data_IF_984331543640
#
_entry.id   IF_984331543640
#
_cell.length_a   1.000
_cell.length_b   1.000
_cell.length_c   1.000
_cell.angle_alpha   90.00
_cell.angle_beta   90.00
_cell.angle_gamma   90.00
#
_symmetry.space_group_name_H-M   'P 1'
#
loop_
_entity.id
_entity.type
_entity.pdbx_description
1 polymer ?
#
# COMPACT_ATOMS: atom_id res chain seq x y z
N UNK A 1 6.17 -4.48 21.11
CA UNK A 1 6.12 -3.32 21.11
C UNK A 1 5.29 -2.62 21.69
N UNK A 2 5.56 -1.23 22.59
CA UNK A 2 4.27 -0.64 22.42
C UNK A 2 4.35 0.53 21.29
N UNK A 3 3.39 0.42 20.80
CA UNK A 3 2.87 1.35 19.50
C UNK A 3 2.73 2.95 19.88
N UNK A 4 3.04 3.71 18.55
CA UNK A 4 3.90 4.96 18.89
C UNK A 4 2.68 5.75 18.28
N UNK A 5 1.51 5.74 18.81
CA UNK A 5 0.24 6.99 18.46
C UNK A 5 -0.05 7.85 18.17
N UNK A 6 0.82 8.50 19.27
CA UNK A 6 1.29 9.50 19.75
C UNK A 6 2.47 10.53 18.92
N UNK A 7 3.54 9.94 18.37
CA UNK A 7 4.68 10.43 17.72
C UNK A 7 4.66 10.45 16.48
N UNK A 8 4.44 11.78 15.78
CA UNK A 8 4.58 11.63 14.11
C UNK A 8 5.10 11.07 13.31
N UNK A 9 5.09 10.84 12.11
CA UNK A 9 5.54 9.64 11.50
C UNK A 9 7.02 10.07 11.09
N UNK A 10 7.50 11.73 11.26
CA UNK A 10 8.25 12.25 10.73
C UNK A 10 9.60 12.45 11.84
N UNK A 11 9.13 11.69 13.25
CA UNK A 11 9.98 12.10 14.67
C UNK A 11 10.11 10.70 15.33
N UNK A 12 9.86 9.49 14.72
CA UNK A 12 9.89 8.39 15.27
C UNK A 12 11.58 7.52 14.90
N UNK A 13 12.52 7.43 16.19
CA UNK A 13 13.78 7.44 15.89
C UNK A 13 14.21 5.91 15.76
N UNK A 14 13.31 5.17 15.86
CA UNK A 14 13.34 3.50 15.78
C UNK A 14 12.27 2.75 15.17
N UNK A 15 11.84 3.34 14.00
CA UNK A 15 10.99 2.97 13.09
C UNK A 15 10.06 4.21 11.97
N UNK A 16 9.77 3.25 10.78
CA UNK A 16 9.01 4.62 10.06
C UNK A 16 7.29 3.38 9.74
N UNK A 17 6.32 4.98 9.93
CA UNK A 17 5.26 4.44 9.57
C UNK A 17 5.12 4.72 8.13
N UNK A 18 4.17 3.79 7.53
CA UNK A 18 3.96 3.55 6.42
C UNK A 18 3.15 4.79 5.86
N UNK A 19 3.40 5.81 5.01
CA UNK A 19 2.98 7.11 4.52
C UNK A 19 1.91 6.45 3.01
N UNK A 20 0.58 6.44 3.30
CA UNK A 20 -0.50 6.10 1.82
C UNK A 20 -0.36 7.31 1.46
N UNK A 21 -0.14 7.79 0.05
CA UNK A 21 -0.48 8.97 -0.62
C UNK A 21 -1.82 8.51 -1.52
N UNK A 22 -2.88 9.19 -1.45
CA UNK A 22 -3.81 8.82 -2.37
C UNK A 22 -4.22 10.31 -2.68
N UNK A 23 -3.85 10.07 -3.78
CA UNK A 23 -4.65 11.16 -4.64
C UNK A 23 -5.22 11.58 -6.15
N UNK A 24 -5.83 12.73 -6.08
CA UNK A 24 -6.47 12.73 -7.83
C UNK A 24 -4.57 13.11 -8.33
N UNK A 25 -4.72 12.43 -9.29
CA UNK A 25 -3.40 12.81 -10.18
C UNK A 25 -3.69 13.29 -11.58
N UNK A 26 -4.00 14.67 -12.24
CA UNK A 26 -4.50 15.73 -13.23
C UNK A 26 -3.21 14.53 -14.49
N UNK A 27 -1.98 14.27 -14.39
CA UNK A 27 -0.70 14.15 -14.94
C UNK A 27 -0.36 12.87 -14.62
N UNK A 28 -0.40 11.69 -15.82
CA UNK A 28 0.36 10.42 -15.42
C UNK A 28 1.70 10.56 -15.61
N UNK A 29 2.47 11.56 -15.70
CA UNK A 29 3.83 11.87 -15.91
C UNK A 29 4.61 11.36 -14.96
N UNK A 30 4.52 9.74 -14.64
CA UNK A 30 5.53 9.03 -13.78
C UNK A 30 6.99 9.13 -14.05
N UNK A 31 7.38 10.00 -14.53
CA UNK A 31 8.89 9.81 -15.78
C UNK A 31 10.57 9.60 -14.64
N UNK A 32 10.09 9.24 -13.15
CA UNK A 32 11.26 8.28 -13.07
C UNK A 32 10.73 7.31 -12.39
N UNK A 33 9.68 6.56 -12.87
CA UNK A 33 9.41 5.55 -12.17
C UNK A 33 9.72 4.04 -13.02
N UNK A 34 10.33 3.44 -12.39
CA UNK A 34 10.75 1.87 -12.68
C UNK A 34 10.36 1.21 -13.60
N UNK A 35 8.99 0.95 -12.73
CA UNK A 35 7.19 -0.17 -13.39
C UNK A 35 6.40 0.83 -12.57
N UNK A 36 5.56 0.46 -13.65
CA UNK A 36 4.01 1.33 -13.51
C UNK A 36 3.26 0.14 -13.88
N UNK A 37 2.29 0.00 -12.73
CA UNK A 37 1.32 -1.08 -13.04
C UNK A 37 -0.27 0.28 -12.64
N UNK A 38 -1.49 -0.16 -13.56
CA UNK A 38 -2.52 0.09 -13.66
C UNK A 38 -3.33 -0.38 -12.72
N UNK A 39 -4.29 0.52 -12.04
CA UNK A 39 -5.15 -0.21 -11.56
C UNK A 39 -6.83 0.52 -11.57
N UNK A 40 -7.88 -0.03 -12.76
CA UNK A 40 -8.62 0.18 -13.13
C UNK A 40 -9.78 0.40 -11.87
N UNK A 41 -10.29 1.55 -11.42
CA UNK A 41 -11.41 1.79 -10.30
C UNK A 41 -12.54 1.90 -11.03
N UNK A 42 -13.56 1.36 -9.85
CA UNK A 42 -14.88 1.70 -10.21
C UNK A 42 -15.43 3.28 -10.53
N UNK A 43 -16.35 3.17 -11.71
CA UNK A 43 -16.50 4.80 -11.65
C UNK A 43 -17.79 5.28 -10.52
N UNK A 44 -17.43 6.40 -10.50
CA UNK A 44 -18.19 7.40 -9.13
C UNK A 44 -17.89 7.18 -7.82
N UNK A 45 -16.29 6.45 -7.98
CA UNK A 45 -15.85 6.29 -6.68
C UNK A 45 -15.03 8.21 -6.05
N UNK A 46 -14.85 7.72 -4.85
CA UNK A 46 -13.80 9.02 -4.17
C UNK A 46 -12.62 8.17 -3.58
N UNK A 47 -11.85 9.51 -3.56
CA UNK A 47 -10.62 9.48 -2.93
C UNK A 47 -10.59 8.52 -0.99
N UNK A 48 -12.50 9.14 -0.83
CA UNK A 48 -12.70 8.82 0.87
C UNK A 48 -13.23 7.00 0.41
N UNK A 49 -13.51 6.44 -0.20
CA UNK A 49 -14.07 5.27 -0.32
C UNK A 49 -13.09 4.11 -0.03
N UNK A 50 -11.74 4.22 -0.17
CA UNK A 50 -10.34 3.34 -0.14
C UNK A 50 -10.41 4.03 1.09
N UNK A 51 -9.76 4.88 1.83
CA UNK A 51 -9.88 5.11 3.34
C UNK A 51 -10.89 4.82 4.04
N UNK A 52 -12.02 4.74 3.67
CA UNK A 52 -13.09 4.18 4.72
C UNK A 52 -12.50 2.57 4.65
N UNK A 53 -12.33 2.35 3.62
CA UNK A 53 -12.47 0.98 3.38
C UNK A 53 -10.98 0.60 3.88
N UNK A 54 -10.32 0.71 4.20
CA UNK A 54 -8.94 0.27 5.24
C UNK A 54 -9.30 0.85 6.87
N UNK A 55 -9.87 2.02 6.81
CA UNK A 55 -10.22 2.24 8.13
C UNK A 55 -11.45 1.18 8.98
N UNK A 56 -12.49 1.04 8.21
CA UNK A 56 -13.21 -0.05 8.54
C UNK A 56 -13.38 -1.44 8.39
N UNK A 57 -12.08 -2.05 7.78
CA UNK A 57 -11.09 -3.31 7.74
C UNK A 57 -9.75 -3.10 8.89
N UNK A 58 -9.76 -2.36 9.68
CA UNK A 58 -8.71 -1.85 10.55
C UNK A 58 -7.87 -2.00 10.29
N UNK A 59 -7.24 -1.83 8.63
CA UNK A 59 -5.89 -2.37 7.93
C UNK A 59 -4.70 -0.57 7.89
N UNK A 60 -5.33 0.43 8.77
CA UNK A 60 -5.08 1.32 8.83
C UNK A 60 -3.98 1.02 10.60
N UNK A 61 -4.62 0.37 11.04
CA UNK A 61 -3.25 -0.07 12.35
C UNK A 61 -2.57 -1.10 12.06
N UNK A 62 -1.94 -1.31 10.91
CA UNK A 62 -1.28 -2.26 10.95
C UNK A 62 0.39 -1.08 10.88
N UNK A 63 1.50 -1.76 11.16
CA UNK A 63 2.67 -1.10 11.54
C UNK A 63 3.85 -1.58 11.07
N UNK A 64 5.01 -1.55 10.13
CA UNK A 64 5.90 -2.03 9.55
C UNK A 64 7.40 -2.48 11.17
N UNK A 65 7.69 -3.31 10.38
CA UNK A 65 9.13 -4.05 11.21
C UNK A 65 9.66 -2.95 11.62
N UNK A 66 10.33 -3.50 12.49
CA UNK A 66 11.53 -2.44 13.18
C UNK A 66 12.30 -1.53 11.95
N UNK A 67 12.88 -2.99 10.85
CA UNK A 67 13.62 -2.24 9.60
C UNK A 67 13.10 -0.91 9.46
N UNK A 68 11.70 -0.84 9.56
CA UNK A 68 10.63 -0.07 8.27
C UNK A 68 10.36 -0.77 7.28
N UNK A 69 10.49 -2.07 6.93
CA UNK A 69 9.94 -3.21 5.94
C UNK A 69 8.42 -3.60 6.42
N UNK A 70 8.15 -4.04 4.96
CA UNK A 70 6.10 -4.58 5.05
C UNK A 70 5.76 -3.65 4.48
N UNK A 71 5.95 -2.57 3.88
CA UNK A 71 5.13 -1.44 2.86
C UNK A 71 4.77 -2.22 1.99
N UNK A 72 5.56 -3.06 1.57
CA UNK A 72 5.07 -4.37 0.14
C UNK A 72 3.68 -4.82 0.47
N UNK A 73 4.11 -5.24 1.70
CA UNK A 73 3.06 -6.55 2.14
C UNK A 73 2.10 -5.59 2.17
N UNK A 74 1.58 -4.72 2.74
CA UNK A 74 0.81 -3.76 3.41
C UNK A 74 -0.11 -3.73 1.82
N UNK A 75 0.70 -2.93 0.95
CA UNK A 75 -0.06 -2.14 -0.35
C UNK A 75 -0.53 -3.88 -0.91
N UNK A 76 0.52 -4.62 -1.30
CA UNK A 76 0.11 -5.47 -1.65
C UNK A 76 -1.53 -6.33 -1.17
N UNK A 77 -1.76 -6.83 0.39
CA UNK A 77 -2.96 -6.38 0.67
C UNK A 77 -3.86 -5.32 0.94
N UNK A 78 -3.77 -4.49 0.38
CA UNK A 78 -4.25 -3.28 0.28
C UNK A 78 -5.14 -3.72 -1.15
N UNK A 79 -4.37 -3.80 -2.21
CA UNK A 79 -4.88 -4.19 -3.53
C UNK A 79 -5.94 -5.38 -3.75
N UNK A 80 -5.42 -6.55 -2.87
CA UNK A 80 -6.87 -7.44 -2.78
C UNK A 80 -7.87 -7.18 -2.31
N UNK A 81 -7.71 -6.16 -1.00
CA UNK A 81 -9.10 -5.76 -0.35
C UNK A 81 -9.33 -4.70 -1.37
N UNK A 82 -9.34 -3.77 -2.05
CA UNK A 82 -10.13 -3.41 -2.94
C UNK A 82 -10.63 -3.73 -4.10
N UNK A 83 -9.90 -4.90 -4.68
CA UNK A 83 -10.42 -5.69 -4.96
C UNK A 83 -12.05 -6.83 -4.92
N UNK A 84 -11.74 -7.35 -3.77
CA UNK A 84 -12.79 -8.25 -2.63
C UNK A 84 -13.89 -7.19 -2.34
N UNK A 85 -13.45 -6.40 -2.25
CA UNK A 85 -14.61 -4.87 -2.15
C UNK A 85 -15.13 -4.52 -3.82
N UNK A 86 -14.66 -4.96 -4.42
CA UNK A 86 -15.07 -4.28 -5.99
C UNK A 86 -14.73 -3.04 -5.94
N UNK A 87 -13.76 -2.43 -5.09
CA UNK A 87 -13.38 -0.67 -5.60
C UNK A 87 -12.45 -0.48 -6.87
N UNK A 88 -11.34 -2.00 -7.02
CA UNK A 88 -11.15 -2.22 -8.14
C UNK A 88 -11.27 -3.00 -9.22
N UNK A 89 -11.59 -2.85 -10.79
CA UNK A 89 -12.52 -3.58 -11.41
C UNK A 89 -11.82 -5.01 -12.06
N UNK A 90 -10.47 -4.44 -12.48
CA UNK A 90 -10.11 -5.98 -13.67
C UNK A 90 -8.81 -6.42 -12.62
N UNK A 91 -9.09 -7.89 -12.83
CA UNK A 91 -8.86 -8.72 -11.95
C UNK A 91 -7.11 -9.16 -12.95
N UNK A 92 -7.10 -8.56 -14.00
CA UNK A 92 -5.10 -9.03 -14.24
C UNK A 92 -4.46 -7.94 -13.94
N UNK A 93 -4.98 -6.94 -13.86
CA UNK A 93 -4.36 -5.67 -13.16
C UNK A 93 -4.12 -5.77 -11.92
N UNK A 94 -4.74 -6.47 -11.01
CA UNK A 94 -5.33 -6.64 -9.40
C UNK A 94 -3.58 -7.73 -9.64
N UNK A 95 -3.52 -9.06 -10.16
CA UNK A 95 -2.64 -9.50 -10.51
C UNK A 95 -1.02 -9.64 -11.18
N UNK A 96 -1.14 -8.54 -11.46
CA UNK A 96 -0.05 -7.15 -12.06
C UNK A 96 0.76 -6.94 -11.11
N UNK A 97 -0.25 -6.13 -10.45
CA UNK A 97 0.37 -5.28 -9.80
C UNK A 97 0.91 -6.04 -8.36
N UNK A 98 0.30 -6.84 -7.59
CA UNK A 98 0.72 -7.77 -6.25
C UNK A 98 2.17 -8.42 -7.23
N UNK A 99 2.20 -8.87 -8.06
CA UNK A 99 3.43 -9.80 -8.65
C UNK A 99 4.41 -8.62 -8.97
N UNK A 100 4.08 -7.57 -9.13
CA UNK A 100 5.35 -6.23 -9.44
C UNK A 100 5.93 -6.02 -7.98
N UNK A 101 5.21 -5.77 -6.91
CA UNK A 101 5.33 -5.85 -5.49
C UNK A 101 6.37 -7.36 -5.00
N UNK A 102 6.54 -7.65 -5.96
CA UNK A 102 7.44 -9.55 -5.13
C UNK A 102 8.90 -9.00 -6.39
N UNK A 103 9.12 -7.90 -6.74
CA UNK A 103 10.51 -7.66 -7.49
C UNK A 103 11.44 -6.53 -6.99
N UNK A 104 12.49 -6.02 -6.43
CA UNK A 104 13.41 -4.98 -6.57
C UNK A 104 13.47 -4.86 -8.17
N UNK A 105 13.24 -3.46 -8.29
CA UNK A 105 13.98 -2.37 -9.25
C UNK A 105 14.38 -1.53 -8.78
N UNK A 106 15.54 -0.96 -9.64
CA UNK A 106 15.61 -1.35 -11.24
C UNK A 106 16.50 -2.51 -11.10
N UNK A 107 16.93 -3.88 -9.94
CA UNK A 107 17.85 -4.97 -10.41
C UNK A 107 16.93 -5.81 -10.68
N UNK A 108 16.03 -6.22 -10.57
CA UNK A 108 15.10 -7.18 -11.08
C UNK A 108 14.87 -8.40 -10.48
N UNK A 109 15.23 -8.30 -8.94
CA UNK A 109 15.49 -9.56 -8.44
C UNK A 109 14.01 -9.83 -7.19
N UNK A 110 14.13 -11.26 -7.06
CA UNK A 110 12.82 -11.30 -6.43
C UNK A 110 12.96 -10.76 -4.95
N UNK A 111 12.00 -10.24 -4.22
CA UNK A 111 11.93 -10.08 -3.04
C UNK A 111 10.75 -10.30 -2.03
N UNK A 112 10.61 -11.75 -1.36
CA UNK A 112 10.00 -11.95 -0.52
C UNK A 112 8.76 -10.90 0.26
N UNK A 113 7.70 -11.22 0.63
CA UNK A 113 7.25 -9.86 1.49
C UNK A 113 7.15 -9.86 2.87
N UNK A 114 8.12 -8.88 3.10
CA UNK A 114 8.54 -9.23 4.59
C UNK A 114 6.83 -8.68 5.62
N UNK A 115 6.41 -9.24 6.46
CA UNK A 115 5.22 -9.25 7.15
C UNK A 115 5.53 -8.40 8.58
N UNK A 116 4.98 -6.79 8.57
CA UNK A 116 4.59 -6.20 9.72
C UNK A 116 3.38 -7.39 10.57
N UNK A 117 2.92 -6.06 11.54
CA UNK A 117 2.47 -6.26 12.57
C UNK A 117 1.05 -5.28 12.33
N UNK A 118 -0.18 -6.69 12.76
CA UNK A 118 -1.23 -5.36 13.09
C UNK A 118 -1.49 -5.92 14.97
N UNK A 119 -1.76 -4.78 15.33
CA UNK A 119 -2.15 -4.37 16.57
C UNK A 119 -3.94 -4.63 17.02
N UNK A 120 -4.27 -5.26 18.24
CA UNK A 120 -5.94 -5.10 18.58
C UNK A 120 -5.74 -3.51 19.26
#
# INVERSE_FOLDING_TARGET
>A
MTPSYIVPATVDPGGSKGILIVSHVDDTRLGMATKIVRLDVRGGLKVRDFTNTIVREKRHLYEFDEPGQGCRFWVHHQIGLFWDKGLVVDGGQVEEARRALLVMYPEMVEYRLVVGGYYS
#
